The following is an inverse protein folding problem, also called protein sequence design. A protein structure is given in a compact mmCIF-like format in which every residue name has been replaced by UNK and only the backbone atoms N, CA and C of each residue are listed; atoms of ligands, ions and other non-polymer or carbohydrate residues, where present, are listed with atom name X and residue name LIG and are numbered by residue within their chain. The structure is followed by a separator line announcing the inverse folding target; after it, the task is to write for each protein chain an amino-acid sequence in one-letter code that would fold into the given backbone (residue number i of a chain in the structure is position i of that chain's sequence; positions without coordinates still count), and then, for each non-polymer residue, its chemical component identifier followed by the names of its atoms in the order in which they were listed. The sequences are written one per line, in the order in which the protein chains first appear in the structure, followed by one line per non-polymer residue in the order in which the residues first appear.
data_IF_961855339395
#
_entry.id   IF_961855339395
#
_cell.length_a   1.000
_cell.length_b   1.000
_cell.length_c   1.000
_cell.angle_alpha   90.00
_cell.angle_beta   90.00
_cell.angle_gamma   90.00
#
_symmetry.space_group_name_H-M   'P 1'
#
loop_
_entity.id
_entity.type
_entity.pdbx_description
1 polymer ?
2 non-polymer ?
3 water ?
#
# COMPACT_ATOMS: atom_id res chain seq x y z
N UNK A 4 -28.54 18.47 5.91
CA UNK A 4 -27.16 17.84 6.09
C UNK A 4 -26.19 18.37 5.03
N UNK A 5 -24.94 18.62 5.46
CA UNK A 5 -23.93 19.20 4.60
C UNK A 5 -23.39 18.20 3.60
N UNK A 6 -22.67 18.72 2.62
CA UNK A 6 -22.15 17.97 1.48
C UNK A 6 -21.28 16.81 1.96
N UNK A 7 -20.33 17.11 2.87
CA UNK A 7 -19.39 16.13 3.41
C UNK A 7 -20.07 15.29 4.49
N UNK A 8 -20.94 15.92 5.28
CA UNK A 8 -21.69 15.21 6.30
C UNK A 8 -22.44 14.02 5.69
N UNK A 9 -23.10 14.24 4.56
CA UNK A 9 -23.87 13.21 3.86
C UNK A 9 -22.97 12.06 3.36
N UNK A 10 -21.82 12.39 2.79
CA UNK A 10 -20.93 11.37 2.25
C UNK A 10 -20.32 10.55 3.40
N UNK A 11 -19.84 11.25 4.44
CA UNK A 11 -19.28 10.54 5.58
C UNK A 11 -20.34 9.61 6.16
N UNK A 12 -21.57 10.11 6.32
CA UNK A 12 -22.64 9.33 6.91
C UNK A 12 -22.95 8.12 6.02
N UNK A 13 -22.94 8.28 4.70
CA UNK A 13 -23.31 7.18 3.78
C UNK A 13 -22.30 6.04 3.90
N UNK A 14 -21.01 6.30 4.19
CA UNK A 14 -20.02 5.20 4.16
C UNK A 14 -19.67 4.71 5.56
N UNK A 15 -20.16 5.36 6.62
CA UNK A 15 -19.71 5.03 7.98
C UNK A 15 -19.85 3.54 8.29
N UNK A 16 -20.96 2.92 7.89
CA UNK A 16 -21.21 1.51 8.25
C UNK A 16 -20.24 0.55 7.54
N UNK A 17 -19.56 1.01 6.49
CA UNK A 17 -18.55 0.18 5.80
C UNK A 17 -17.18 0.26 6.46
N UNK A 18 -17.00 1.18 7.40
CA UNK A 18 -15.72 1.38 8.03
C UNK A 18 -15.73 0.74 9.42
N UNK A 19 -14.62 0.06 9.77
CA UNK A 19 -14.55 -0.73 11.02
C UNK A 19 -13.29 -0.37 11.79
N UNK A 20 -13.37 -0.58 13.08
CA UNK A 20 -12.19 -0.49 13.93
C UNK A 20 -11.52 -1.87 13.95
N UNK A 21 -10.20 -1.92 13.82
CA UNK A 21 -9.45 -3.19 13.95
C UNK A 21 -8.56 -3.06 15.16
N UNK A 22 -8.76 -3.93 16.14
CA UNK A 22 -8.03 -3.84 17.40
C UNK A 22 -7.17 -5.08 17.57
N UNK A 23 -5.92 -4.91 17.94
CA UNK A 23 -5.07 -6.08 18.24
C UNK A 23 -4.55 -5.92 19.67
N UNK A 24 -4.82 -6.93 20.50
CA UNK A 24 -4.46 -6.91 21.94
C UNK A 24 -3.67 -8.16 22.32
N UNK A 25 -2.64 -7.96 23.11
CA UNK A 25 -1.97 -8.99 23.86
C UNK A 25 -2.12 -8.63 25.33
N UNK A 26 -1.61 -9.43 26.25
CA UNK A 26 -1.82 -9.02 27.64
C UNK A 26 -0.88 -7.86 27.98
N UNK A 27 0.13 -7.58 27.16
CA UNK A 27 1.04 -6.46 27.39
C UNK A 27 0.60 -5.18 26.66
N UNK A 28 -0.06 -5.27 25.50
CA UNK A 28 -0.15 -4.13 24.55
C UNK A 28 -1.49 -4.16 23.81
N UNK A 29 -1.84 -3.05 23.15
CA UNK A 29 -3.12 -3.01 22.47
C UNK A 29 -3.19 -1.89 21.45
N UNK A 30 -3.27 -2.23 20.15
CA UNK A 30 -3.22 -1.23 19.08
C UNK A 30 -4.52 -1.28 18.27
N UNK A 31 -4.77 -0.21 17.53
CA UNK A 31 -6.07 0.05 16.98
C UNK A 31 -5.92 0.79 15.65
N UNK A 32 -6.67 0.41 14.63
CA UNK A 32 -6.68 1.19 13.42
C UNK A 32 -8.03 1.10 12.76
N UNK A 33 -8.10 1.50 11.51
CA UNK A 33 -9.34 1.39 10.76
C UNK A 33 -9.15 0.44 9.57
N UNK A 34 -10.29 0.06 9.01
CA UNK A 34 -10.32 -0.75 7.85
C UNK A 34 -11.66 -0.63 7.18
N UNK A 35 -11.82 -1.24 6.00
CA UNK A 35 -13.09 -1.06 5.26
C UNK A 35 -13.56 -2.41 4.73
N UNK A 36 -14.86 -2.61 4.86
CA UNK A 36 -15.55 -3.79 4.38
C UNK A 36 -15.58 -3.70 2.87
N UNK A 37 -15.00 -4.69 2.21
CA UNK A 37 -14.90 -4.72 0.75
C UNK A 37 -15.63 -5.91 0.12
N UNK A 38 -16.23 -6.82 0.89
CA UNK A 38 -16.89 -8.01 0.31
C UNK A 38 -17.87 -8.55 1.35
N UNK A 39 -19.09 -8.84 0.89
CA UNK A 39 -20.20 -9.25 1.75
C UNK A 39 -19.93 -10.53 2.53
N UNK A 40 -18.99 -11.36 2.09
CA UNK A 40 -18.64 -12.58 2.86
C UNK A 40 -17.81 -12.20 4.09
N UNK A 41 -17.40 -10.93 4.23
CA UNK A 41 -16.77 -10.43 5.45
C UNK A 41 -15.29 -10.15 5.27
N UNK A 42 -14.87 -9.86 4.04
CA UNK A 42 -13.48 -9.50 3.78
C UNK A 42 -13.32 -8.00 4.03
N UNK A 43 -12.24 -7.67 4.75
CA UNK A 43 -11.94 -6.33 5.21
C UNK A 43 -10.51 -5.96 4.79
N UNK A 44 -10.36 -4.75 4.28
CA UNK A 44 -9.04 -4.26 3.89
C UNK A 44 -8.56 -3.21 4.91
N UNK A 45 -7.28 -3.31 5.23
CA UNK A 45 -6.63 -2.30 6.01
C UNK A 45 -5.21 -2.14 5.44
N UNK A 46 -4.40 -1.31 6.08
CA UNK A 46 -2.99 -1.23 5.69
C UNK A 46 -2.23 -2.24 6.58
N UNK A 47 -1.02 -2.58 6.16
CA UNK A 47 -0.24 -3.67 6.80
C UNK A 47 0.29 -3.21 8.17
N UNK A 48 0.53 -1.92 8.37
CA UNK A 48 0.99 -1.36 9.65
C UNK A 48 -0.03 -1.66 10.75
N UNK A 49 -1.32 -1.61 10.41
CA UNK A 49 -2.38 -1.70 11.42
C UNK A 49 -2.35 -3.10 12.08
N UNK A 50 -1.99 -4.13 11.34
CA UNK A 50 -2.08 -5.50 11.88
C UNK A 50 -0.69 -6.14 12.00
N UNK A 51 0.35 -5.39 11.71
CA UNK A 51 1.70 -5.92 11.58
C UNK A 51 2.09 -6.66 12.86
N UNK A 52 1.95 -6.03 14.02
CA UNK A 52 2.45 -6.59 15.28
C UNK A 52 1.74 -7.95 15.55
N UNK A 53 0.42 -8.03 15.29
CA UNK A 53 -0.35 -9.26 15.45
C UNK A 53 0.07 -10.31 14.42
N UNK A 54 0.30 -9.88 13.18
CA UNK A 54 0.67 -10.87 12.14
C UNK A 54 2.03 -11.51 12.47
N UNK A 55 2.92 -10.72 13.08
CA UNK A 55 4.30 -11.16 13.39
C UNK A 55 4.33 -11.97 14.70
N UNK A 56 3.35 -11.75 15.59
CA UNK A 56 3.32 -12.40 16.90
C UNK A 56 1.91 -12.95 17.15
N UNK A 57 1.44 -13.87 16.28
CA UNK A 57 0.07 -14.33 16.36
C UNK A 57 -0.24 -15.15 17.63
N UNK A 58 0.78 -15.70 18.31
CA UNK A 58 0.50 -16.53 19.51
C UNK A 58 0.08 -15.65 20.70
N UNK A 59 0.36 -14.36 20.64
CA UNK A 59 0.17 -13.47 21.80
C UNK A 59 -0.87 -12.39 21.51
N UNK A 60 -1.24 -12.19 20.24
CA UNK A 60 -2.24 -11.14 19.90
C UNK A 60 -3.56 -11.77 19.49
N UNK A 61 -4.66 -11.08 19.84
CA UNK A 61 -6.01 -11.38 19.38
C UNK A 61 -6.52 -10.17 18.57
N UNK A 62 -7.05 -10.40 17.39
CA UNK A 62 -7.54 -9.33 16.53
C UNK A 62 -9.06 -9.39 16.43
N UNK A 63 -9.71 -8.28 16.75
CA UNK A 63 -11.14 -8.18 16.61
C UNK A 63 -11.49 -6.98 15.72
N UNK A 64 -12.71 -7.00 15.21
CA UNK A 64 -13.25 -5.96 14.39
C UNK A 64 -14.51 -5.43 15.08
N UNK A 65 -14.62 -4.11 15.17
CA UNK A 65 -15.75 -3.48 15.81
C UNK A 65 -16.52 -2.70 14.75
N UNK A 66 -17.82 -2.96 14.69
CA UNK A 66 -18.67 -2.40 13.66
C UNK A 66 -19.26 -1.07 14.14
N UNK A 67 -19.93 -0.39 13.22
CA UNK A 67 -20.45 0.92 13.46
C UNK A 67 -21.54 0.82 14.54
N UNK A 68 -22.29 -0.29 14.51
CA UNK A 68 -23.34 -0.54 15.52
C UNK A 68 -22.73 -0.89 16.89
N UNK A 69 -21.43 -1.16 16.98
CA UNK A 69 -20.75 -1.43 18.25
C UNK A 69 -20.46 -2.91 18.47
N UNK A 70 -21.03 -3.79 17.65
CA UNK A 70 -20.72 -5.24 17.66
C UNK A 70 -19.20 -5.48 17.54
N UNK A 71 -18.68 -6.38 18.35
CA UNK A 71 -17.28 -6.72 18.32
C UNK A 71 -17.18 -8.18 17.91
N UNK A 72 -16.41 -8.48 16.88
CA UNK A 72 -16.34 -9.83 16.34
C UNK A 72 -14.86 -10.23 16.17
N UNK A 73 -14.50 -11.50 16.40
CA UNK A 73 -13.14 -12.00 16.10
C UNK A 73 -12.84 -11.92 14.60
N UNK A 74 -11.59 -11.67 14.26
CA UNK A 74 -11.22 -11.47 12.87
C UNK A 74 -9.95 -12.28 12.59
N UNK A 75 -9.89 -12.90 11.42
CA UNK A 75 -8.71 -13.65 11.04
C UNK A 75 -7.98 -12.91 9.91
N UNK A 76 -6.66 -12.97 9.98
CA UNK A 76 -5.78 -12.42 8.96
C UNK A 76 -5.77 -13.34 7.75
N UNK A 77 -6.20 -12.84 6.61
CA UNK A 77 -6.29 -13.61 5.37
C UNK A 77 -4.93 -13.58 4.65
N UNK A 78 -4.31 -12.42 4.62
CA UNK A 78 -2.96 -12.28 4.09
C UNK A 78 -2.53 -10.83 4.14
N UNK A 79 -1.27 -10.57 3.87
CA UNK A 79 -0.78 -9.18 3.95
C UNK A 79 0.44 -9.01 3.02
N UNK A 80 0.63 -7.78 2.60
CA UNK A 80 1.70 -7.44 1.71
C UNK A 80 2.42 -6.22 2.25
N UNK A 81 3.52 -6.43 2.96
CA UNK A 81 4.23 -5.26 3.45
C UNK A 81 4.78 -4.36 2.32
N UNK A 82 4.96 -4.89 1.11
CA UNK A 82 5.52 -4.08 0.02
C UNK A 82 4.49 -3.05 -0.47
N UNK A 83 3.18 -3.33 -0.38
CA UNK A 83 2.15 -2.32 -0.76
C UNK A 83 1.43 -1.75 0.47
N UNK A 84 1.89 -2.15 1.65
CA UNK A 84 1.29 -1.76 2.93
C UNK A 84 -0.21 -2.09 2.99
N UNK A 85 -0.59 -3.29 2.53
CA UNK A 85 -1.98 -3.71 2.58
C UNK A 85 -2.12 -5.05 3.30
N UNK A 86 -3.31 -5.27 3.85
CA UNK A 86 -3.64 -6.51 4.52
C UNK A 86 -5.16 -6.73 4.35
N UNK A 87 -5.54 -8.00 4.42
CA UNK A 87 -6.96 -8.40 4.34
C UNK A 87 -7.29 -9.25 5.56
N UNK A 88 -8.43 -8.92 6.15
CA UNK A 88 -9.00 -9.67 7.28
C UNK A 88 -10.31 -10.29 6.84
N UNK A 89 -10.75 -11.27 7.61
CA UNK A 89 -11.99 -11.96 7.37
C UNK A 89 -12.77 -12.10 8.69
N UNK A 90 -14.03 -11.69 8.67
CA UNK A 90 -14.97 -11.99 9.75
C UNK A 90 -15.99 -13.03 9.20
N UNK A 91 -16.38 -13.97 10.06
CA UNK A 91 -17.14 -15.13 9.63
C UNK A 91 -18.59 -14.98 10.04
N UNK A 92 -19.46 -15.24 9.06
CA UNK A 92 -20.88 -15.48 9.27
C UNK A 92 -21.53 -14.25 9.90
N UNK A 93 -21.07 -13.03 9.56
CA UNK A 93 -21.75 -11.78 9.98
C UNK A 93 -22.68 -11.37 8.84
N UNK A 94 -23.93 -11.01 9.16
CA UNK A 94 -24.99 -10.84 8.16
C UNK A 94 -25.34 -9.36 7.96
N UNK A 95 -25.79 -9.05 6.74
CA UNK A 95 -26.23 -7.69 6.39
C UNK A 95 -25.04 -6.71 6.49
N UNK A 96 -23.86 -7.14 6.03
CA UNK A 96 -22.71 -6.23 5.97
C UNK A 96 -22.95 -5.17 4.89
N UNK A 97 -22.70 -3.92 5.28
CA UNK A 97 -22.63 -2.80 4.36
C UNK A 97 -21.26 -2.78 3.66
N UNK A 98 -21.24 -3.29 2.44
CA UNK A 98 -20.00 -3.40 1.69
C UNK A 98 -19.68 -2.02 1.11
N UNK A 99 -18.44 -1.55 1.24
CA UNK A 99 -18.00 -0.32 0.54
C UNK A 99 -18.13 -0.47 -0.99
N UNK A 100 -18.40 0.65 -1.67
CA UNK A 100 -18.39 0.66 -3.12
C UNK A 100 -17.02 1.11 -3.59
N UNK A 101 -16.37 0.32 -4.43
CA UNK A 101 -14.99 0.63 -4.79
C UNK A 101 -15.01 1.42 -6.10
N UNK A 102 -14.43 2.63 -6.06
CA UNK A 102 -14.28 3.49 -7.22
C UNK A 102 -13.16 3.05 -8.15
N UNK A 103 -12.78 3.96 -9.03
CA UNK A 103 -11.72 3.70 -9.97
C UNK A 103 -10.63 4.77 -9.83
N UNK A 104 -9.49 4.42 -9.25
CA UNK A 104 -8.51 5.42 -8.96
C UNK A 104 -7.90 6.02 -10.24
N UNK A 105 -8.09 5.39 -11.40
CA UNK A 105 -7.50 5.90 -12.63
C UNK A 105 -8.31 7.09 -13.12
N UNK A 106 -9.51 7.26 -12.59
CA UNK A 106 -10.38 8.37 -12.98
C UNK A 106 -10.22 9.54 -12.00
N UNK A 107 -9.41 9.39 -10.97
CA UNK A 107 -9.28 10.46 -9.99
C UNK A 107 -8.39 11.55 -10.60
N UNK A 108 -8.70 12.80 -10.25
CA UNK A 108 -7.97 13.93 -10.79
C UNK A 108 -7.51 14.85 -9.65
N UNK A 109 -6.41 15.51 -9.91
CA UNK A 109 -5.92 16.50 -8.98
C UNK A 109 -6.95 17.61 -8.80
N UNK A 110 -7.15 18.01 -7.54
CA UNK A 110 -8.21 18.97 -7.14
C UNK A 110 -9.53 18.31 -6.73
N UNK A 111 -9.71 17.02 -6.99
CA UNK A 111 -10.93 16.34 -6.59
C UNK A 111 -11.06 16.37 -5.06
N UNK A 112 -12.27 16.67 -4.56
CA UNK A 112 -12.53 16.75 -3.12
C UNK A 112 -12.63 15.33 -2.57
N UNK A 113 -12.03 15.12 -1.38
CA UNK A 113 -12.02 13.79 -0.76
C UNK A 113 -12.25 13.86 0.76
N UNK A 114 -12.69 12.73 1.29
CA UNK A 114 -12.76 12.51 2.71
C UNK A 114 -11.83 11.36 3.04
N UNK A 115 -10.99 11.56 4.07
CA UNK A 115 -10.22 10.48 4.65
C UNK A 115 -10.95 10.01 5.92
N UNK A 116 -11.57 8.85 5.81
CA UNK A 116 -12.57 8.43 6.79
C UNK A 116 -11.99 7.37 7.72
N UNK A 117 -11.98 7.68 9.02
CA UNK A 117 -11.61 6.73 10.03
C UNK A 117 -12.86 6.10 10.62
N UNK A 118 -12.67 5.03 11.39
CA UNK A 118 -13.82 4.26 11.87
C UNK A 118 -14.52 5.00 13.00
N UNK A 119 -15.82 5.16 12.89
CA UNK A 119 -16.54 6.04 13.79
C UNK A 119 -16.33 5.74 15.28
N UNK A 120 -16.10 4.48 15.70
CA UNK A 120 -15.99 4.16 17.16
C UNK A 120 -14.53 4.04 17.62
N UNK A 121 -13.53 4.13 16.73
CA UNK A 121 -12.14 4.07 17.20
C UNK A 121 -11.89 5.12 18.26
N UNK A 122 -10.95 4.85 19.17
CA UNK A 122 -10.63 5.75 20.27
C UNK A 122 -10.23 7.13 19.73
N UNK A 123 -9.31 7.16 18.76
CA UNK A 123 -8.75 8.44 18.28
C UNK A 123 -9.41 8.85 16.94
N UNK A 124 -10.60 8.36 16.63
CA UNK A 124 -11.07 8.39 15.24
C UNK A 124 -11.18 9.82 14.67
N UNK A 125 -10.87 9.95 13.40
CA UNK A 125 -10.96 11.22 12.69
C UNK A 125 -11.63 11.00 11.33
N UNK A 126 -12.36 12.02 10.90
CA UNK A 126 -12.71 12.19 9.52
C UNK A 126 -12.14 13.56 9.05
N UNK A 127 -11.39 13.55 7.97
CA UNK A 127 -10.78 14.79 7.49
C UNK A 127 -11.14 15.05 6.02
N UNK A 128 -10.95 16.27 5.60
CA UNK A 128 -11.38 16.64 4.27
C UNK A 128 -10.26 17.44 3.58
N UNK A 129 -10.15 17.26 2.26
CA UNK A 129 -9.17 17.96 1.48
C UNK A 129 -9.38 17.65 -0.01
N UNK A 130 -8.33 17.85 -0.76
CA UNK A 130 -8.36 17.51 -2.19
C UNK A 130 -7.24 16.52 -2.49
N UNK A 131 -7.33 15.89 -3.65
CA UNK A 131 -6.20 15.20 -4.19
C UNK A 131 -5.15 16.22 -4.63
N UNK A 132 -3.94 16.07 -4.11
CA UNK A 132 -2.82 16.99 -4.35
C UNK A 132 -1.88 16.45 -5.44
N UNK A 133 -1.79 15.12 -5.60
CA UNK A 133 -0.94 14.55 -6.62
C UNK A 133 -1.33 13.09 -6.84
N UNK A 134 -1.01 12.62 -8.03
CA UNK A 134 -1.29 11.25 -8.42
C UNK A 134 0.02 10.50 -8.71
N UNK A 135 0.00 9.19 -8.54
CA UNK A 135 1.15 8.36 -8.90
C UNK A 135 2.42 8.94 -8.27
N UNK A 136 2.36 9.13 -6.96
CA UNK A 136 3.42 9.78 -6.23
C UNK A 136 4.13 8.73 -5.36
N UNK A 137 5.34 8.33 -5.77
CA UNK A 137 6.11 7.44 -4.92
C UNK A 137 6.36 8.04 -3.54
N UNK A 138 6.13 7.25 -2.51
CA UNK A 138 6.35 7.71 -1.16
C UNK A 138 6.90 6.53 -0.34
N UNK A 139 8.01 6.78 0.38
CA UNK A 139 8.58 5.80 1.28
C UNK A 139 7.77 5.68 2.58
N UNK A 140 7.57 4.43 3.00
CA UNK A 140 6.90 4.10 4.25
C UNK A 140 7.82 3.22 5.09
N UNK A 141 7.99 3.58 6.35
CA UNK A 141 8.79 2.76 7.27
C UNK A 141 7.98 1.52 7.71
N UNK A 142 8.56 0.33 7.66
CA UNK A 142 7.87 -0.91 8.10
C UNK A 142 7.67 -0.91 9.61
N UNK A 143 6.52 -1.40 10.08
CA UNK A 143 6.12 -1.23 11.48
C UNK A 143 6.92 -2.17 12.38
N UNK A 144 6.79 -3.46 12.14
CA UNK A 144 7.33 -4.42 13.10
C UNK A 144 8.79 -4.67 12.82
N UNK A 145 9.08 -5.93 12.49
CA UNK A 145 10.24 -6.28 11.72
C UNK A 145 9.94 -6.15 10.23
N UNK A 146 8.87 -5.42 9.84
CA UNK A 146 8.47 -5.37 8.44
C UNK A 146 9.51 -4.56 7.66
N UNK A 147 9.79 -4.98 6.46
CA UNK A 147 10.64 -4.21 5.52
C UNK A 147 9.93 -2.87 5.21
N UNK A 148 10.71 -1.79 5.21
CA UNK A 148 10.37 -0.51 4.58
C UNK A 148 9.96 -0.74 3.13
N UNK A 149 9.13 0.14 2.57
CA UNK A 149 8.78 0.04 1.18
C UNK A 149 8.56 1.45 0.59
N UNK A 150 8.13 1.46 -0.66
CA UNK A 150 7.72 2.65 -1.36
C UNK A 150 6.43 2.27 -2.12
N UNK A 151 5.43 3.12 -2.10
CA UNK A 151 4.24 2.88 -2.89
C UNK A 151 4.00 4.07 -3.80
N UNK A 152 3.33 3.79 -4.91
CA UNK A 152 2.82 4.79 -5.77
C UNK A 152 1.50 5.30 -5.20
N UNK A 153 1.47 6.48 -4.59
CA UNK A 153 0.29 6.88 -3.81
C UNK A 153 -0.53 7.96 -4.51
N UNK A 154 -1.77 8.05 -4.04
CA UNK A 154 -2.53 9.28 -4.09
C UNK A 154 -2.06 10.16 -2.94
N UNK A 155 -1.65 11.38 -3.26
CA UNK A 155 -1.35 12.36 -2.23
C UNK A 155 -2.57 13.25 -2.04
N UNK A 156 -2.86 13.60 -0.79
CA UNK A 156 -3.98 14.47 -0.44
C UNK A 156 -3.53 15.46 0.63
N UNK A 157 -4.19 16.64 0.68
CA UNK A 157 -3.99 17.50 1.78
C UNK A 157 -5.06 17.25 2.84
N UNK A 158 -5.88 16.21 2.72
CA UNK A 158 -6.64 15.72 3.89
C UNK A 158 -5.67 15.12 4.89
N UNK A 159 -5.82 15.45 6.16
CA UNK A 159 -4.89 14.94 7.14
C UNK A 159 -5.13 13.44 7.32
N UNK A 160 -4.04 12.69 7.30
CA UNK A 160 -4.02 11.27 7.54
C UNK A 160 -3.16 11.05 8.78
N UNK A 161 -3.79 10.43 9.75
CA UNK A 161 -3.32 10.34 11.11
C UNK A 161 -3.75 8.99 11.68
N UNK A 162 -3.42 8.79 12.95
CA UNK A 162 -3.72 7.54 13.67
C UNK A 162 -5.21 7.19 13.59
N UNK A 163 -6.04 8.23 13.67
CA UNK A 163 -7.47 8.12 13.74
C UNK A 163 -8.16 7.72 12.44
N UNK A 164 -7.50 7.82 11.28
CA UNK A 164 -8.14 7.40 10.01
C UNK A 164 -7.22 6.50 9.17
N UNK A 165 -6.02 6.19 9.61
CA UNK A 165 -5.18 5.30 8.86
C UNK A 165 -5.83 3.90 8.78
N UNK A 166 -5.69 3.26 7.61
CA UNK A 166 -6.33 1.97 7.34
C UNK A 166 -7.76 2.12 6.83
N UNK A 167 -8.36 3.29 7.07
CA UNK A 167 -9.67 3.62 6.56
C UNK A 167 -9.61 4.00 5.09
N UNK A 168 -10.78 4.21 4.48
CA UNK A 168 -10.85 4.61 3.09
C UNK A 168 -10.66 6.11 2.81
N UNK A 169 -10.08 6.41 1.65
CA UNK A 169 -10.17 7.69 1.06
C UNK A 169 -11.38 7.67 0.11
N UNK A 170 -12.32 8.55 0.38
CA UNK A 170 -13.63 8.50 -0.24
C UNK A 170 -13.77 9.72 -1.14
N UNK A 171 -14.31 9.51 -2.35
CA UNK A 171 -14.63 10.60 -3.25
C UNK A 171 -16.03 11.16 -2.97
N UNK A 172 -16.44 12.15 -3.77
CA UNK A 172 -17.68 12.84 -3.53
C UNK A 172 -18.89 12.02 -4.04
N UNK A 173 -18.64 10.88 -4.67
CA UNK A 173 -19.68 9.88 -4.99
C UNK A 173 -19.80 8.83 -3.91
N UNK A 174 -19.12 9.04 -2.78
CA UNK A 174 -19.08 8.15 -1.64
C UNK A 174 -18.51 6.78 -2.04
N UNK A 175 -17.53 6.78 -2.94
CA UNK A 175 -16.85 5.55 -3.37
C UNK A 175 -15.41 5.57 -2.86
N UNK A 176 -14.90 4.39 -2.59
CA UNK A 176 -13.52 4.21 -2.11
C UNK A 176 -12.56 4.41 -3.28
N UNK A 177 -11.63 5.37 -3.12
CA UNK A 177 -10.62 5.61 -4.16
C UNK A 177 -9.24 5.29 -3.61
N UNK A 178 -9.16 4.93 -2.33
CA UNK A 178 -7.88 4.43 -1.83
C UNK A 178 -7.98 4.09 -0.35
N UNK A 179 -6.87 3.59 0.17
CA UNK A 179 -6.76 3.19 1.58
C UNK A 179 -5.74 4.12 2.26
N UNK A 180 -6.14 4.79 3.32
CA UNK A 180 -5.27 5.75 4.02
C UNK A 180 -4.07 5.01 4.61
N UNK A 181 -2.84 5.49 4.36
CA UNK A 181 -1.63 4.88 4.94
C UNK A 181 -1.43 5.31 6.39
N UNK A 182 -0.40 4.76 7.03
CA UNK A 182 -0.10 5.01 8.45
C UNK A 182 0.56 6.38 8.56
N UNK A 183 1.85 6.40 8.22
N UNK A 193 -0.25 16.64 2.63
CA UNK A 193 0.83 15.84 3.22
C UNK A 193 0.36 14.43 3.65
N UNK A 194 -0.84 13.97 3.28
CA UNK A 194 -1.27 12.54 3.48
C UNK A 194 -1.19 11.68 2.21
N UNK A 195 -1.15 10.36 2.39
CA UNK A 195 -1.02 9.43 1.29
C UNK A 195 -1.98 8.27 1.45
N UNK A 196 -2.52 7.85 0.31
CA UNK A 196 -3.42 6.71 0.19
C UNK A 196 -2.89 5.76 -0.89
N UNK A 197 -2.96 4.47 -0.57
CA UNK A 197 -2.77 3.44 -1.56
C UNK A 197 -3.97 3.49 -2.53
N UNK A 198 -3.75 3.61 -3.84
CA UNK A 198 -4.87 3.78 -4.75
C UNK A 198 -5.75 2.51 -4.84
N UNK A 199 -7.05 2.68 -5.12
CA UNK A 199 -7.98 1.57 -4.97
C UNK A 199 -7.73 0.53 -6.07
N UNK A 200 -7.25 0.94 -7.24
CA UNK A 200 -7.06 -0.04 -8.32
C UNK A 200 -5.96 -1.03 -7.94
N UNK A 201 -4.90 -0.55 -7.30
CA UNK A 201 -3.83 -1.40 -6.77
C UNK A 201 -4.34 -2.25 -5.59
N UNK A 202 -5.11 -1.64 -4.68
CA UNK A 202 -5.72 -2.36 -3.55
C UNK A 202 -6.49 -3.59 -4.07
N UNK A 203 -7.26 -3.41 -5.14
CA UNK A 203 -8.12 -4.48 -5.65
C UNK A 203 -7.28 -5.67 -6.14
N UNK A 204 -6.23 -5.37 -6.86
CA UNK A 204 -5.33 -6.37 -7.38
C UNK A 204 -4.62 -7.12 -6.24
N UNK A 205 -4.17 -6.38 -5.22
CA UNK A 205 -3.43 -6.99 -4.11
C UNK A 205 -4.40 -7.77 -3.21
N UNK A 206 -5.56 -7.20 -2.93
CA UNK A 206 -6.57 -7.88 -2.12
C UNK A 206 -7.00 -9.18 -2.82
N UNK A 207 -7.30 -9.14 -4.12
CA UNK A 207 -7.70 -10.38 -4.81
C UNK A 207 -6.66 -11.47 -4.55
N UNK A 208 -5.43 -11.07 -4.66
CA UNK A 208 -4.34 -12.04 -4.56
C UNK A 208 -4.18 -12.60 -3.15
N UNK A 209 -4.30 -11.73 -2.15
CA UNK A 209 -4.14 -12.15 -0.79
C UNK A 209 -5.31 -13.07 -0.40
N UNK A 210 -6.49 -12.84 -0.97
CA UNK A 210 -7.67 -13.66 -0.61
C UNK A 210 -7.46 -15.09 -1.12
N UNK A 211 -7.13 -15.22 -2.40
CA UNK A 211 -6.84 -16.52 -3.00
C UNK A 211 -5.63 -17.20 -2.33
N UNK A 212 -4.48 -16.54 -2.37
CA UNK A 212 -3.20 -17.23 -2.14
C UNK A 212 -2.67 -16.95 -0.74
N UNK A 213 -3.24 -15.99 -0.04
CA UNK A 213 -2.70 -15.57 1.24
C UNK A 213 -1.34 -14.92 1.08
N UNK A 214 -0.95 -14.63 -0.16
CA UNK A 214 0.37 -14.04 -0.43
C UNK A 214 0.35 -13.39 -1.81
N UNK A 215 1.18 -12.35 -2.00
CA UNK A 215 1.41 -11.71 -3.29
C UNK A 215 2.91 -11.84 -3.61
N UNK A 216 3.18 -12.11 -4.87
CA UNK A 216 4.55 -12.28 -5.36
C UNK A 216 4.91 -11.06 -6.20
N UNK A 217 5.95 -10.34 -5.80
CA UNK A 217 6.43 -9.15 -6.53
C UNK A 217 7.74 -9.49 -7.23
N UNK A 218 8.07 -8.78 -8.32
CA UNK A 218 9.33 -8.93 -8.98
C UNK A 218 10.48 -8.34 -8.15
N UNK A 219 11.67 -8.90 -8.31
CA UNK A 219 12.88 -8.34 -7.67
C UNK A 219 14.06 -8.46 -8.64
N UNK A 220 14.99 -7.52 -8.51
CA UNK A 220 16.20 -7.40 -9.31
C UNK A 220 17.47 -7.62 -8.48
N UNK A 221 17.42 -7.40 -7.17
CA UNK A 221 18.58 -7.59 -6.26
C UNK A 221 19.42 -6.33 -6.10
N UNK A 222 18.81 -5.16 -6.28
CA UNK A 222 19.48 -3.86 -6.30
C UNK A 222 18.99 -3.05 -5.11
N UNK A 223 19.91 -2.42 -4.40
CA UNK A 223 19.55 -1.29 -3.53
C UNK A 223 20.19 -0.01 -4.11
N UNK A 224 19.42 1.10 -4.04
CA UNK A 224 19.86 2.36 -4.65
C UNK A 224 19.77 3.52 -3.66
N UNK A 225 20.52 4.57 -3.98
CA UNK A 225 20.47 5.86 -3.29
C UNK A 225 20.12 6.93 -4.34
N UNK A 226 19.40 8.00 -4.00
CA UNK A 226 18.98 8.97 -5.04
C UNK A 226 20.13 9.92 -5.37
N UNK A 227 20.28 10.26 -6.63
CA UNK A 227 21.28 11.25 -7.05
C UNK A 227 20.60 12.31 -7.93
N UNK A 228 20.90 13.60 -7.69
CA UNK A 228 20.37 14.67 -8.58
C UNK A 228 21.46 15.69 -8.97
N UNK A 229 21.82 15.72 -10.25
CA UNK A 229 22.82 16.67 -10.75
C UNK A 229 22.70 16.77 -12.27
N UNK A 230 23.64 17.50 -12.89
CA UNK A 230 23.52 17.89 -14.30
C UNK A 230 23.94 16.73 -15.22
N UNK A 231 24.76 15.82 -14.70
CA UNK A 231 25.37 14.73 -15.48
C UNK A 231 24.38 13.57 -15.66
N UNK A 232 23.68 13.19 -14.58
CA UNK A 232 22.61 12.17 -14.63
C UNK A 232 21.89 12.10 -13.28
N UNK A 233 20.58 12.42 -13.27
CA UNK A 233 19.77 12.27 -12.03
C UNK A 233 19.03 10.93 -12.09
N UNK A 234 18.76 10.34 -10.92
CA UNK A 234 18.15 9.02 -10.87
C UNK A 234 18.52 8.27 -9.60
N UNK A 235 18.54 6.94 -9.70
CA UNK A 235 18.79 6.09 -8.57
C UNK A 235 20.16 5.45 -8.78
N UNK A 236 21.11 5.80 -7.91
CA UNK A 236 22.46 5.33 -8.04
C UNK A 236 22.55 4.00 -7.29
N UNK A 237 23.19 3.03 -7.94
CA UNK A 237 23.28 1.66 -7.42
C UNK A 237 24.26 1.63 -6.25
N UNK A 238 23.73 1.37 -5.06
CA UNK A 238 24.52 1.21 -3.84
C UNK A 238 25.05 -0.24 -3.74
N UNK A 239 24.17 -1.21 -3.93
CA UNK A 239 24.56 -2.62 -3.79
C UNK A 239 23.84 -3.46 -4.86
N UNK A 240 24.54 -4.48 -5.37
CA UNK A 240 23.95 -5.53 -6.21
C UNK A 240 24.17 -6.89 -5.50
N UNK A 241 23.08 -7.63 -5.28
CA UNK A 241 23.10 -8.98 -4.69
C UNK A 241 23.78 -9.96 -5.65
N UNK A 242 24.61 -10.80 -5.06
CA UNK A 242 25.22 -11.93 -5.77
C UNK A 242 24.13 -12.81 -6.36
N UNK A 243 24.34 -13.26 -7.57
CA UNK A 243 23.43 -14.17 -8.23
C UNK A 243 22.13 -13.53 -8.67
N UNK A 244 21.96 -12.22 -8.48
CA UNK A 244 20.68 -11.57 -8.72
C UNK A 244 20.47 -11.32 -10.21
N UNK A 245 19.22 -11.03 -10.60
CA UNK A 245 18.95 -10.67 -12.00
C UNK A 245 19.85 -9.52 -12.48
N UNK A 246 20.05 -8.55 -11.60
CA UNK A 246 20.85 -7.37 -11.87
C UNK A 246 22.32 -7.77 -12.08
N UNK A 247 22.81 -8.66 -11.23
CA UNK A 247 24.19 -9.15 -11.36
C UNK A 247 24.34 -9.86 -12.71
N UNK A 248 23.42 -10.77 -12.99
CA UNK A 248 23.49 -11.55 -14.17
C UNK A 248 23.30 -10.65 -15.41
N UNK A 249 22.62 -9.52 -15.29
CA UNK A 249 22.31 -8.66 -16.45
C UNK A 249 23.36 -7.59 -16.68
N UNK A 250 24.32 -7.47 -15.75
CA UNK A 250 25.49 -6.64 -15.95
C UNK A 250 25.33 -5.25 -15.38
N UNK A 251 24.57 -5.10 -14.29
CA UNK A 251 24.41 -3.84 -13.58
C UNK A 251 25.58 -3.73 -12.61
N UNK A 252 26.19 -2.54 -12.54
CA UNK A 252 27.37 -2.33 -11.73
C UNK A 252 27.05 -1.29 -10.66
N UNK A 253 27.76 -1.36 -9.54
CA UNK A 253 27.64 -0.38 -8.49
C UNK A 253 28.14 0.98 -9.04
N UNK A 254 27.56 2.04 -8.52
CA UNK A 254 27.79 3.43 -8.99
C UNK A 254 27.09 3.67 -10.35
N UNK A 255 26.48 2.66 -10.97
CA UNK A 255 25.56 2.93 -12.09
C UNK A 255 24.37 3.79 -11.61
N UNK A 256 23.94 4.72 -12.45
CA UNK A 256 22.82 5.60 -12.15
C UNK A 256 21.62 5.16 -13.00
N UNK A 257 20.63 4.55 -12.38
CA UNK A 257 19.50 4.00 -13.15
C UNK A 257 18.51 5.15 -13.47
N UNK A 258 18.10 5.27 -14.72
CA UNK A 258 17.26 6.40 -15.17
C UNK A 258 15.98 5.87 -15.80
N UNK A 259 15.91 4.58 -16.09
CA UNK A 259 14.69 4.03 -16.61
C UNK A 259 14.65 2.54 -16.29
N UNK A 260 13.50 2.10 -15.79
CA UNK A 260 13.28 0.70 -15.49
C UNK A 260 12.03 0.26 -16.24
N UNK A 261 12.19 -0.62 -17.23
CA UNK A 261 11.09 -1.00 -18.09
C UNK A 261 10.60 0.21 -18.89
N UNK A 262 9.29 0.44 -18.86
CA UNK A 262 8.69 1.58 -19.54
C UNK A 262 8.63 2.80 -18.60
N UNK A 263 9.26 2.78 -17.41
CA UNK A 263 9.10 3.92 -16.50
C UNK A 263 10.42 4.63 -16.21
N UNK A 264 10.43 5.94 -16.46
CA UNK A 264 11.53 6.77 -16.10
C UNK A 264 11.60 6.81 -14.57
N UNK A 265 12.81 6.92 -14.05
CA UNK A 265 13.08 6.80 -12.65
C UNK A 265 13.82 8.06 -12.21
N UNK A 266 13.14 8.86 -11.41
CA UNK A 266 13.66 10.14 -10.94
C UNK A 266 14.63 9.96 -9.78
N UNK A 267 14.41 8.93 -8.96
CA UNK A 267 15.14 8.79 -7.73
C UNK A 267 14.96 7.36 -7.18
N UNK A 268 15.49 7.13 -6.00
CA UNK A 268 15.48 5.79 -5.42
C UNK A 268 14.03 5.37 -5.09
N UNK A 269 13.18 6.30 -4.68
CA UNK A 269 11.77 5.99 -4.41
C UNK A 269 11.07 5.46 -5.67
N UNK A 270 11.20 6.15 -6.79
CA UNK A 270 10.55 5.71 -8.03
C UNK A 270 11.15 4.41 -8.53
N UNK A 271 12.44 4.21 -8.27
CA UNK A 271 13.08 2.98 -8.65
C UNK A 271 12.35 1.79 -8.00
N UNK A 272 12.08 1.91 -6.71
CA UNK A 272 11.42 0.82 -5.97
C UNK A 272 10.05 0.50 -6.60
N UNK A 273 9.23 1.52 -6.85
CA UNK A 273 7.92 1.34 -7.43
C UNK A 273 8.06 0.76 -8.83
N UNK A 274 9.02 1.25 -9.63
CA UNK A 274 9.11 0.85 -11.03
C UNK A 274 9.45 -0.63 -11.13
N UNK A 275 10.35 -1.11 -10.28
CA UNK A 275 10.70 -2.52 -10.31
C UNK A 275 9.42 -3.37 -10.21
N UNK A 276 8.52 -2.97 -9.33
CA UNK A 276 7.37 -3.77 -9.01
C UNK A 276 6.37 -3.81 -10.17
N UNK A 277 6.57 -2.99 -11.20
CA UNK A 277 5.69 -2.99 -12.37
C UNK A 277 6.25 -3.92 -13.45
N UNK A 278 7.40 -4.56 -13.22
CA UNK A 278 7.98 -5.46 -14.22
C UNK A 278 7.33 -6.83 -14.12
N UNK A 279 7.34 -7.53 -15.24
CA UNK A 279 6.88 -8.91 -15.32
C UNK A 279 7.97 -9.82 -14.77
N UNK A 280 7.59 -10.75 -13.90
CA UNK A 280 8.52 -11.81 -13.44
C UNK A 280 8.91 -12.71 -14.62
N UNK A 281 10.18 -13.08 -14.71
CA UNK A 281 10.64 -14.07 -15.70
C UNK A 281 10.74 -13.54 -17.12
N UNK A 282 10.41 -12.26 -17.37
CA UNK A 282 10.48 -11.68 -18.72
C UNK A 282 11.65 -10.68 -18.79
N UNK A 283 12.37 -10.68 -19.91
CA UNK A 283 13.47 -9.73 -20.15
C UNK A 283 12.91 -8.30 -20.21
N UNK A 284 13.66 -7.36 -19.64
CA UNK A 284 13.25 -5.95 -19.62
C UNK A 284 14.50 -5.06 -19.65
N UNK A 285 14.39 -3.90 -20.31
CA UNK A 285 15.49 -2.93 -20.38
C UNK A 285 15.65 -2.07 -19.11
N UNK A 286 16.88 -1.95 -18.65
CA UNK A 286 17.26 -0.98 -17.62
C UNK A 286 18.25 -0.01 -18.26
N UNK A 287 17.94 1.28 -18.21
CA UNK A 287 18.82 2.33 -18.72
C UNK A 287 19.58 2.95 -17.56
N UNK A 288 20.87 3.08 -17.79
CA UNK A 288 21.84 3.37 -16.77
C UNK A 288 22.78 4.44 -17.33
N UNK A 289 23.31 5.33 -16.48
CA UNK A 289 24.42 6.14 -16.88
C UNK A 289 25.66 5.69 -16.08
N UNK A 290 26.67 5.29 -16.85
CA UNK A 290 27.85 4.65 -16.31
C UNK A 290 29.10 5.39 -16.81
N UNK A 291 29.89 5.94 -15.89
CA UNK A 291 31.10 6.71 -16.25
C UNK A 291 30.82 7.65 -17.43
N UNK A 292 29.75 8.45 -17.30
CA UNK A 292 29.37 9.48 -18.26
C UNK A 292 28.68 8.94 -19.52
N UNK A 293 28.61 7.63 -19.68
CA UNK A 293 28.01 7.02 -20.87
C UNK A 293 26.64 6.45 -20.52
N UNK A 294 25.74 6.46 -21.51
CA UNK A 294 24.40 5.93 -21.39
C UNK A 294 24.41 4.49 -21.89
N UNK A 295 24.03 3.52 -21.03
CA UNK A 295 24.07 2.07 -21.34
C UNK A 295 22.69 1.45 -21.06
N UNK A 296 22.17 0.65 -21.97
CA UNK A 296 21.00 -0.13 -21.70
C UNK A 296 21.37 -1.59 -21.43
N UNK A 297 20.97 -2.10 -20.27
CA UNK A 297 21.15 -3.51 -19.94
C UNK A 297 19.80 -4.24 -20.05
N UNK A 298 19.87 -5.55 -19.94
CA UNK A 298 18.70 -6.39 -19.94
C UNK A 298 18.69 -7.22 -18.65
N UNK A 299 17.53 -7.25 -17.98
CA UNK A 299 17.37 -7.99 -16.75
C UNK A 299 16.06 -8.77 -16.84
N UNK A 300 16.12 -10.01 -16.35
CA UNK A 300 14.97 -10.91 -16.16
C UNK A 300 14.59 -10.95 -14.66
N UNK A 301 13.55 -10.22 -14.27
CA UNK A 301 13.24 -10.19 -12.83
C UNK A 301 12.88 -11.56 -12.22
N UNK A 302 13.34 -11.83 -10.99
CA UNK A 302 12.96 -13.01 -10.24
C UNK A 302 11.70 -12.73 -9.43
N UNK A 303 10.91 -13.79 -9.09
CA UNK A 303 9.89 -13.59 -8.04
C UNK A 303 10.57 -13.37 -6.67
N UNK A 304 10.03 -12.50 -5.83
CA UNK A 304 10.57 -12.38 -4.46
C UNK A 304 10.22 -13.60 -3.60
N UNK A 305 9.17 -14.35 -3.95
CA UNK A 305 8.79 -15.59 -3.23
C UNK A 305 8.67 -16.74 -4.24
N UNK A 306 9.76 -17.49 -4.39
CA UNK A 306 9.88 -18.44 -5.52
C UNK A 306 8.84 -19.57 -5.37
N UNK A 307 8.57 -20.01 -4.15
CA UNK A 307 7.66 -21.15 -3.94
C UNK A 307 6.18 -20.76 -4.14
N UNK A 308 5.82 -19.47 -4.01
CA UNK A 308 4.43 -19.11 -4.27
C UNK A 308 4.27 -18.63 -5.71
N UNK A 309 5.35 -18.59 -6.48
CA UNK A 309 5.26 -18.28 -7.88
C UNK A 309 5.09 -19.60 -8.64
#
# INVERSE_FOLDING_TARGET
MEPAGRFTKVAAAVADSVVTIESVSDQEGMQGSGVIVDGRGYIVTNNHVISEAANNPSQFKTTVVFNDGKEVPANLVGRDPKTDLAVLKVDNVDNLTVARLGDSSKVRVGDEVLAVGAPLGLRSTVTQGIVSALHRPVPLSGEGSDTDTVIDAIQTDASINHGNSGGPLIDMDAQVIGINTAGKSLSDSASGLGFAIPVNEMKLVANSLIKDGKIVHPTLGISTRSVSNAIASGAQVANVKAGSPAQKGGILENDVIVKVGNRAVADSDEFVVAVRQLAIGQDAPIEVVREGRHVTLTVKPDPDSTLEHHHHHH
#
